data_IF_257933634594
#
_entry.id   IF_257933634594
#
_cell.length_a   1.000
_cell.length_b   1.000
_cell.length_c   1.000
_cell.angle_alpha   90.00
_cell.angle_beta   90.00
_cell.angle_gamma   90.00
#
_symmetry.space_group_name_H-M   'P 1'
#
loop_
_entity.id
_entity.type
_entity.pdbx_description
1 polymer ?
#
# COMPACT_ATOMS: atom_id res chain seq x y z
N UNK A 1 -5.08 -6.62 26.30
CA UNK A 1 -5.71 -6.26 24.77
C UNK A 1 -6.89 -6.87 24.86
N UNK A 2 -7.95 -5.97 24.08
CA UNK A 2 -9.42 -6.87 24.47
C UNK A 2 -9.61 -6.96 22.66
N UNK A 3 -10.23 -8.26 22.71
CA UNK A 3 -9.85 -9.01 21.40
C UNK A 3 -11.52 -8.14 21.14
N UNK A 4 -11.66 -7.96 19.77
CA UNK A 4 -12.83 -7.64 18.99
C UNK A 4 -13.17 -8.59 18.35
N UNK A 5 -14.50 -9.28 18.81
CA UNK A 5 -15.13 -10.08 18.45
C UNK A 5 -15.69 -9.58 17.12
N UNK A 6 -15.09 -10.10 15.95
CA UNK A 6 -16.16 -9.52 14.44
C UNK A 6 -17.16 -10.83 14.56
N UNK A 7 -18.51 -10.39 14.73
CA UNK A 7 -19.39 -11.03 14.56
C UNK A 7 -19.58 -10.95 12.69
N UNK A 8 -19.20 -12.52 12.35
CA UNK A 8 -19.38 -12.54 10.98
C UNK A 8 -20.66 -12.52 10.51
N UNK A 9 -21.45 -12.13 9.80
CA UNK A 9 -22.24 -11.88 8.75
C UNK A 9 -21.95 -12.53 8.11
N UNK A 10 -22.40 -13.97 7.90
CA UNK A 10 -22.28 -14.22 6.89
C UNK A 10 -22.08 -14.00 5.25
N UNK A 11 -21.13 -13.76 4.99
CA UNK A 11 -20.87 -13.59 3.43
C UNK A 11 -21.61 -14.06 2.97
N UNK A 12 -22.67 -14.50 2.14
CA UNK A 12 -23.36 -15.15 1.06
C UNK A 12 -21.93 -15.00 -0.04
N UNK A 13 -21.54 -16.26 -0.57
CA UNK A 13 -20.16 -15.57 -0.96
C UNK A 13 -20.74 -14.90 -2.53
N UNK A 14 -21.26 -14.07 -2.52
CA UNK A 14 -21.16 -12.94 -3.91
C UNK A 14 -19.79 -13.05 -4.22
N UNK A 15 -19.90 -14.22 -5.26
CA UNK A 15 -18.65 -14.34 -6.58
C UNK A 15 -18.70 -12.45 -6.82
N UNK A 16 -18.31 -11.53 -6.32
CA UNK A 16 -18.28 -10.38 -6.73
C UNK A 16 -17.77 -10.74 -8.07
N UNK A 17 -18.54 -10.15 -9.23
CA UNK A 17 -18.22 -10.34 -10.54
C UNK A 17 -17.31 -9.89 -10.79
N UNK A 18 -15.92 -10.50 -11.50
CA UNK A 18 -14.76 -10.34 -11.60
C UNK A 18 -14.18 -8.53 -11.65
N UNK A 19 -14.10 -7.92 -10.11
CA UNK A 19 -14.44 -6.37 -10.29
C UNK A 19 -13.17 -6.34 -11.03
N UNK A 20 -13.09 -5.17 -11.42
CA UNK A 20 -11.93 -4.94 -12.74
C UNK A 20 -10.58 -4.67 -11.34
N UNK A 21 -9.60 -5.67 -11.22
CA UNK A 21 -8.59 -5.24 -10.72
C UNK A 21 -7.35 -4.51 -11.14
N UNK A 22 -7.54 -3.52 -10.79
CA UNK A 22 -6.40 -2.69 -11.26
C UNK A 22 -5.04 -2.04 -10.75
N UNK A 23 -4.15 -2.08 -10.75
CA UNK A 23 -2.57 -1.92 -10.18
C UNK A 23 -1.87 -0.74 -11.11
N UNK A 24 -1.33 -0.18 -9.80
CA UNK A 24 -0.23 1.05 -10.15
C UNK A 24 0.95 1.00 -9.53
N UNK A 25 2.40 1.59 -9.42
CA UNK A 25 3.28 2.32 -8.72
C UNK A 25 3.50 3.44 -8.73
N UNK A 26 4.05 3.89 -7.50
CA UNK A 26 4.67 5.63 -7.41
C UNK A 26 5.97 4.80 -6.18
N UNK A 27 6.81 5.84 -7.08
CA UNK A 27 8.39 5.52 -6.42
C UNK A 27 8.87 7.07 -5.36
N UNK A 28 9.78 6.67 -4.80
CA UNK A 28 9.40 7.43 -3.21
C UNK A 28 10.91 7.62 -3.06
N UNK A 29 11.92 8.42 -2.29
CA UNK A 29 13.09 8.61 -2.01
C UNK A 29 13.02 9.38 -0.46
N UNK A 30 12.91 8.19 0.60
CA UNK A 30 12.81 7.90 2.23
C UNK A 30 13.73 6.94 2.89
N UNK A 31 13.43 6.99 4.50
CA UNK A 31 13.69 6.57 4.78
C UNK A 31 12.95 7.11 6.54
N UNK A 32 13.40 5.84 7.32
CA UNK A 32 12.63 5.80 8.65
C UNK A 32 10.49 5.52 8.79
N UNK A 33 10.00 6.26 10.15
CA UNK A 33 8.66 6.19 9.81
C UNK A 33 7.79 7.47 8.44
N UNK A 34 7.40 7.17 7.84
CA UNK A 34 6.54 7.62 6.97
C UNK A 34 5.38 7.40 6.18
N UNK A 35 4.73 8.56 5.86
CA UNK A 35 3.64 8.50 5.14
C UNK A 35 3.89 8.70 3.69
N UNK A 36 3.93 8.19 2.82
CA UNK A 36 4.23 8.46 1.62
C UNK A 36 2.70 8.31 0.70
N UNK A 37 2.76 9.01 0.24
CA UNK A 37 1.09 9.93 -0.93
C UNK A 37 1.48 9.80 -2.16
N UNK A 38 0.73 8.80 -3.07
CA UNK A 38 0.29 8.86 -4.03
C UNK A 38 -0.98 9.30 -4.48
N UNK A 39 -1.56 10.13 -5.76
CA UNK A 39 -2.37 10.46 -5.61
C UNK A 39 -3.17 10.11 -7.57
N UNK A 40 -4.44 10.45 -7.58
CA UNK A 40 -4.39 9.72 -8.58
C UNK A 40 -6.19 10.03 -8.49
N UNK A 41 -7.05 9.98 -9.16
CA UNK A 41 -8.40 10.36 -9.38
C UNK A 41 -9.17 8.94 -9.18
N UNK A 42 -8.79 7.56 -9.38
CA UNK A 42 -9.02 6.21 -9.58
C UNK A 42 -9.53 6.28 -7.84
N UNK A 43 -8.90 6.50 -6.69
CA UNK A 43 -9.08 6.28 -5.59
C UNK A 43 -10.19 7.65 -4.94
N UNK A 44 -10.71 6.74 -4.07
CA UNK A 44 -12.19 7.00 -3.25
C UNK A 44 -11.68 6.58 -2.02
N UNK A 45 -12.80 7.33 -0.96
CA UNK A 45 -12.69 6.63 0.40
C UNK A 45 -12.96 4.93 0.56
N UNK A 46 -14.66 4.50 -0.55
CA UNK A 46 -14.23 2.95 -0.59
C UNK A 46 -13.69 2.31 -1.24
N UNK A 47 -12.60 2.64 -1.81
CA UNK A 47 -11.91 1.74 -2.55
C UNK A 47 -11.27 0.86 -1.99
N UNK A 48 -11.28 -0.02 -2.07
CA UNK A 48 -10.03 -1.54 -1.21
C UNK A 48 -8.74 -1.46 -1.90
N UNK A 49 -7.80 -1.11 -1.24
CA UNK A 49 -6.24 -0.76 -1.42
C UNK A 49 -5.68 -1.93 -0.61
N UNK A 50 -4.69 -2.46 -1.91
CA UNK A 50 -3.53 -3.57 -0.79
C UNK A 50 -2.15 -2.64 -1.37
N UNK A 51 -1.30 -2.83 -0.48
CA UNK A 51 0.15 -1.93 -0.98
C UNK A 51 1.43 -3.09 -0.84
N UNK A 52 2.28 -3.16 -1.25
CA UNK A 52 3.23 -3.61 -0.79
C UNK A 52 4.29 -2.64 -1.32
N UNK A 53 5.72 -2.41 -1.05
CA UNK A 53 7.04 -1.76 -0.52
C UNK A 53 8.31 -2.32 -0.84
N UNK A 54 8.81 -2.18 -1.77
CA UNK A 54 10.46 -3.12 -2.19
C UNK A 54 11.45 -1.92 -2.34
N UNK A 55 12.56 -1.83 -2.08
CA UNK A 55 13.70 -1.25 -2.78
C UNK A 55 13.56 -1.37 -3.89
N UNK A 56 14.60 -0.49 -4.70
CA UNK A 56 14.41 -0.38 -5.88
C UNK A 56 16.11 0.14 -6.16
N UNK A 57 16.73 -0.43 -7.23
CA UNK A 57 18.45 0.40 -7.44
C UNK A 57 17.86 1.84 -8.15
N UNK A 58 19.22 2.27 -9.26
CA UNK A 58 19.15 3.25 -10.26
C UNK A 58 18.25 2.85 -11.31
N UNK A 59 17.89 1.92 -11.77
CA UNK A 59 17.60 1.73 -12.96
C UNK A 59 16.00 1.10 -12.60
N UNK A 60 15.67 1.21 -11.38
CA UNK A 60 14.37 0.98 -11.27
C UNK A 60 13.62 -0.15 -10.78
N UNK A 61 14.81 -1.61 -10.85
CA UNK A 61 15.08 -3.25 -10.62
C UNK A 61 14.68 -3.19 -9.17
N UNK A 62 13.67 -3.75 -8.95
CA UNK A 62 13.37 -4.12 -7.42
C UNK A 62 14.39 -5.11 -6.62
N UNK A 63 14.34 -4.89 -5.47
CA UNK A 63 15.93 -5.81 -4.73
C UNK A 63 15.73 -6.04 -3.64
N UNK A 64 16.68 -6.99 -3.14
CA UNK A 64 16.30 -7.72 -1.35
C UNK A 64 17.62 -6.85 -0.99
N UNK A 65 17.02 -5.25 0.06
CA UNK A 65 18.72 -4.48 0.22
C UNK A 65 18.26 -5.28 2.08
N UNK A 66 19.61 -4.21 2.76
CA UNK A 66 19.60 -4.77 4.10
C UNK A 66 18.36 -4.06 5.11
N UNK A 67 17.61 -2.82 4.31
CA UNK A 67 17.17 -2.61 5.11
C UNK A 67 15.23 -3.28 5.32
N UNK A 68 15.46 -3.38 6.53
CA UNK A 68 13.82 -3.80 7.07
C UNK A 68 12.49 -2.95 6.34
N UNK A 69 11.45 -3.24 5.90
CA UNK A 69 10.48 -2.32 5.34
C UNK A 69 9.16 -2.78 5.80
N UNK A 70 8.48 -2.07 6.63
CA UNK A 70 6.82 -2.35 6.68
C UNK A 70 5.55 -1.54 6.57
N UNK A 71 4.49 -1.87 6.13
CA UNK A 71 3.69 -1.14 6.38
C UNK A 71 2.86 -1.59 6.96
N UNK A 72 1.94 -0.37 7.47
CA UNK A 72 1.42 0.23 9.02
C UNK A 72 -0.25 0.02 8.68
N UNK A 73 -0.05 1.20 7.71
CA UNK A 73 -1.35 1.48 7.83
C UNK A 73 -1.52 2.11 5.79
N UNK A 74 -3.04 1.32 5.31
CA UNK A 74 -3.28 2.04 4.35
C UNK A 74 -4.43 2.74 3.87
N UNK A 75 -4.40 4.26 3.56
CA UNK A 75 -5.65 4.88 3.76
C UNK A 75 -6.02 5.27 2.39
N UNK A 76 -6.99 4.92 1.62
CA UNK A 76 -7.54 5.37 0.35
C UNK A 76 -7.91 6.50 0.81
N UNK A 77 -8.08 7.41 -0.36
CA UNK A 77 -9.01 9.33 0.26
C UNK A 77 -9.27 9.74 -1.51
N UNK A 78 -10.70 10.29 -1.26
CA UNK A 78 -10.73 10.93 -2.74
C UNK A 78 -9.44 11.70 -3.20
N UNK A 79 -9.10 11.10 -4.57
CA UNK A 79 -8.28 11.49 -4.90
C UNK A 79 -6.55 11.07 -4.62
N UNK A 80 -7.00 10.11 -4.08
CA UNK A 80 -5.54 9.42 -3.70
C UNK A 80 -5.05 8.09 -2.42
N UNK A 81 -4.26 7.89 -2.14
CA UNK A 81 -3.71 6.77 -1.15
C UNK A 81 -2.66 7.22 -0.53
N UNK A 82 -2.42 7.21 0.81
CA UNK A 82 -1.72 7.43 1.68
C UNK A 82 -1.10 6.26 2.02
N UNK A 83 -0.03 5.77 2.53
CA UNK A 83 0.94 4.48 3.24
C UNK A 83 1.47 4.99 4.31
N UNK A 84 1.30 4.80 5.59
CA UNK A 84 2.25 4.85 6.72
C UNK A 84 2.87 3.50 6.47
N UNK A 85 4.65 3.75 6.12
CA UNK A 85 5.32 2.54 6.52
C UNK A 85 6.64 2.83 7.42
N UNK A 86 7.37 1.90 7.12
CA UNK A 86 8.92 2.14 8.15
C UNK A 86 9.70 1.32 7.31
N UNK A 87 10.76 2.67 6.90
CA UNK A 87 12.29 1.66 6.47
C UNK A 87 13.36 2.08 7.37
N UNK A 88 13.51 0.59 7.80
CA UNK A 88 14.39 0.57 8.95
C UNK A 88 16.00 1.04 8.01
N UNK A 89 16.28 2.15 8.03
CA UNK A 89 17.77 2.51 7.26
C UNK A 89 18.09 4.10 7.98
N UNK A 90 18.89 4.41 7.84
CA UNK A 90 19.85 6.08 7.86
C UNK A 90 19.72 6.76 7.49
N UNK A 91 19.54 6.42 5.84
CA UNK A 91 19.55 7.29 4.92
C UNK A 91 18.82 6.99 3.77
N UNK A 92 18.17 8.25 3.04
CA UNK A 92 17.62 7.86 2.27
C UNK A 92 17.63 6.64 1.15
N UNK A 93 16.26 6.00 0.74
CA UNK A 93 16.87 5.09 -0.15
C UNK A 93 15.40 5.37 -0.96
N UNK A 94 16.09 4.63 -2.24
CA UNK A 94 14.70 4.58 -3.26
C UNK A 94 14.04 3.65 -3.33
N UNK A 95 12.48 3.49 -3.44
CA UNK A 95 11.68 2.67 -2.65
C UNK A 95 10.45 2.89 -3.77
N UNK A 96 9.89 1.61 -3.92
CA UNK A 96 8.55 1.56 -5.32
C UNK A 96 7.64 1.05 -4.05
N UNK A 97 6.34 1.29 -3.93
CA UNK A 97 4.82 1.35 -3.78
C UNK A 97 3.99 1.04 -4.70
N UNK A 98 3.92 -0.77 -4.75
CA UNK A 98 2.87 -1.16 -5.61
C UNK A 98 1.37 -1.02 -4.96
N UNK A 99 0.57 -0.67 -5.96
CA UNK A 99 -0.84 -1.08 -5.44
C UNK A 99 -1.56 -1.95 -6.20
N UNK A 100 -2.15 -2.73 -5.62
CA UNK A 100 -3.69 -3.51 -6.04
C UNK A 100 -4.75 -2.81 -5.38
N UNK A 101 -5.82 -2.31 -6.41
CA UNK A 101 -7.19 -2.06 -5.70
C UNK A 101 -8.37 -2.68 -6.35
N UNK A 102 -9.50 -2.52 -5.99
CA UNK A 102 -10.89 -2.70 -6.74
C UNK A 102 -11.58 -1.71 -6.22
N UNK A 103 -12.61 -1.11 -7.28
CA UNK A 103 -13.76 0.02 -7.30
C UNK A 103 -15.15 -0.51 -6.30
#
# INVERSE_FOLDING_TARGET
MDLQTIQSSVETPSERSADLVFTGTAVFVAHGQVILNATSNAFTPGTRVVASIVEIDNAGIPLIGAARMTIHNVRPYQGGVQVWANIEWNSNLRVRVSYIWET
#
